data_IF_893651122070
#
_entry.id   IF_893651122070
#
_cell.length_a   1.000
_cell.length_b   1.000
_cell.length_c   1.000
_cell.angle_alpha   90.00
_cell.angle_beta   90.00
_cell.angle_gamma   90.00
#
_symmetry.space_group_name_H-M   'P 1'
#
loop_
_entity.id
_entity.type
_entity.pdbx_description
1 polymer ?
#
# COMPACT_ATOMS: atom_id res chain seq x y z
N UNK A 1 14.66 21.53 21.00
CA UNK A 1 15.41 21.53 19.69
C UNK A 1 14.08 21.46 18.71
N UNK A 2 13.77 22.68 18.23
CA UNK A 2 12.57 22.98 16.81
C UNK A 2 13.36 22.00 15.80
N UNK A 3 12.85 20.82 15.14
CA UNK A 3 13.21 20.53 14.03
C UNK A 3 13.16 21.73 12.90
N UNK A 4 14.42 21.71 12.44
CA UNK A 4 14.52 22.64 11.03
C UNK A 4 13.48 21.97 10.21
N UNK A 5 12.49 22.67 9.86
CA UNK A 5 11.31 22.14 8.55
C UNK A 5 12.30 21.95 7.95
N UNK A 6 12.67 21.01 7.34
CA UNK A 6 13.31 20.65 5.33
C UNK A 6 12.28 20.73 4.25
N UNK A 7 12.10 22.40 3.78
CA UNK A 7 11.21 22.33 2.80
C UNK A 7 11.14 21.46 1.74
N UNK A 8 12.66 21.17 1.23
CA UNK A 8 12.91 20.00 0.29
C UNK A 8 11.83 18.74 0.72
N UNK A 9 12.10 18.25 1.66
CA UNK A 9 11.11 16.92 2.33
C UNK A 9 9.63 17.12 2.18
N UNK A 10 9.03 18.25 2.62
CA UNK A 10 7.95 18.71 2.42
C UNK A 10 7.40 18.82 0.56
N UNK A 11 8.11 19.24 0.17
CA UNK A 11 8.30 19.29 -1.28
C UNK A 11 7.87 18.02 -1.95
N UNK A 12 8.93 17.45 -1.37
CA UNK A 12 9.21 15.85 -2.32
C UNK A 12 7.79 15.12 -1.69
N UNK A 13 7.54 14.95 -0.77
CA UNK A 13 6.15 14.03 -0.08
C UNK A 13 5.20 14.60 -0.53
N UNK A 14 4.57 16.12 -0.81
CA UNK A 14 3.55 16.16 -1.39
C UNK A 14 3.54 16.03 -2.89
N UNK A 15 4.61 16.47 -3.72
CA UNK A 15 4.61 15.74 -5.30
C UNK A 15 4.62 14.09 -5.14
N UNK A 16 4.79 13.30 -4.74
CA UNK A 16 4.41 12.17 -4.31
C UNK A 16 3.31 11.66 -3.70
N UNK A 17 2.43 12.55 -2.62
CA UNK A 17 0.89 12.25 -2.65
C UNK A 17 0.01 12.87 -3.42
N UNK A 18 0.39 13.91 -4.12
CA UNK A 18 -0.11 14.11 -5.75
C UNK A 18 -0.61 13.50 -7.05
N UNK A 19 0.74 12.52 -6.80
CA UNK A 19 1.13 11.76 -7.78
C UNK A 19 0.23 10.31 -7.46
N UNK A 20 0.31 9.78 -6.39
CA UNK A 20 -0.61 8.92 -6.12
C UNK A 20 -2.02 9.03 -5.87
N UNK A 21 -2.35 10.15 -5.98
CA UNK A 21 -4.07 10.42 -6.11
C UNK A 21 -4.45 10.77 -7.38
N UNK A 22 -3.36 11.31 -8.38
CA UNK A 22 -3.96 11.28 -9.71
C UNK A 22 -4.00 10.10 -10.18
N UNK A 23 -3.57 8.75 -9.89
CA UNK A 23 -3.14 7.35 -10.35
C UNK A 23 -4.14 7.05 -9.48
N UNK A 24 -4.84 7.05 -8.43
CA UNK A 24 -6.11 6.72 -7.54
C UNK A 24 -7.47 7.12 -9.16
N UNK A 25 -7.28 8.48 -8.74
CA UNK A 25 -8.33 9.33 -9.91
C UNK A 25 -8.52 8.93 -11.24
N UNK A 26 -7.43 8.57 -11.37
CA UNK A 26 -7.33 7.87 -13.15
C UNK A 26 -7.93 6.60 -13.55
N UNK A 27 -7.53 5.72 -12.29
CA UNK A 27 -8.29 4.59 -11.88
C UNK A 27 -9.96 4.31 -11.49
N UNK A 28 -10.22 5.61 -10.98
CA UNK A 28 -11.45 5.71 -10.70
C UNK A 28 -12.27 6.40 -11.77
N UNK A 29 -11.89 7.23 -12.45
CA UNK A 29 -12.42 7.98 -14.13
C UNK A 29 -12.66 7.29 -15.12
N UNK A 30 -11.79 6.35 -15.33
CA UNK A 30 -11.41 5.37 -16.25
C UNK A 30 -11.99 4.05 -16.45
N UNK A 31 -12.12 3.58 -15.17
CA UNK A 31 -12.21 2.24 -14.96
C UNK A 31 -13.38 2.05 -14.30
N UNK A 32 -13.59 2.17 -12.83
CA UNK A 32 -14.56 2.71 -12.00
C UNK A 32 -15.59 2.65 -12.20
N UNK A 33 -15.80 4.39 -12.67
CA UNK A 33 -17.33 4.68 -13.22
C UNK A 33 -17.82 4.49 -14.13
N UNK A 34 -17.15 3.55 -15.17
CA UNK A 34 -17.75 2.74 -16.29
C UNK A 34 -17.94 1.99 -16.42
N UNK A 35 -17.69 0.85 -14.89
CA UNK A 35 -18.03 0.13 -14.56
C UNK A 35 -19.63 -0.37 -13.54
N UNK A 36 -20.06 0.62 -13.22
CA UNK A 36 -21.19 1.03 -12.19
C UNK A 36 -21.13 0.08 -10.89
N UNK A 37 -19.42 -0.92 -10.89
CA UNK A 37 -19.42 -0.99 -9.48
C UNK A 37 -18.90 -0.39 -8.52
N UNK A 38 -19.25 -0.74 -7.07
CA UNK A 38 -18.92 -0.60 -5.76
C UNK A 38 -18.14 -0.97 -4.89
N UNK A 39 -16.68 -0.48 -6.07
CA UNK A 39 -15.93 -1.53 -5.50
C UNK A 39 -15.16 -0.69 -4.11
N UNK A 40 -15.17 -1.14 -2.66
CA UNK A 40 -14.43 -0.31 -1.74
C UNK A 40 -14.63 1.00 -1.71
N UNK A 41 -16.30 1.10 -2.21
CA UNK A 41 -16.62 2.73 -2.60
C UNK A 41 -17.55 3.46 -0.75
N UNK A 42 -17.09 4.31 -0.13
CA UNK A 42 -18.03 4.81 0.31
C UNK A 42 -19.61 5.41 -0.73
N UNK A 43 -19.35 6.04 -1.78
CA UNK A 43 -20.49 6.58 -2.60
C UNK A 43 -21.28 5.12 -2.63
N UNK A 44 -20.71 4.06 -2.43
CA UNK A 44 -22.07 2.92 -2.37
C UNK A 44 -22.97 2.59 -1.18
N UNK A 45 -22.15 3.38 -0.12
CA UNK A 45 -23.18 3.37 1.06
C UNK A 45 -24.03 4.34 0.73
N UNK A 46 -23.47 5.36 0.42
CA UNK A 46 -24.20 6.18 0.69
C UNK A 46 -25.71 6.16 -0.53
N UNK A 47 -25.59 5.83 -1.45
CA UNK A 47 -26.76 4.97 -2.57
C UNK A 47 -27.63 4.44 -1.39
N UNK A 48 -27.12 3.47 -0.55
CA UNK A 48 -28.02 2.62 0.29
C UNK A 48 -28.76 3.57 1.13
N UNK A 49 -28.30 4.63 2.12
CA UNK A 49 -28.85 5.85 2.92
C UNK A 49 -29.49 6.71 2.18
N UNK A 50 -29.56 6.96 0.82
CA UNK A 50 -30.26 8.17 0.18
C UNK A 50 -31.47 7.26 -0.52
N UNK A 51 -31.51 5.96 -0.04
CA UNK A 51 -33.44 5.30 0.16
C UNK A 51 -33.79 5.53 1.28
N UNK A 52 -33.17 5.74 2.31
CA UNK A 52 -33.68 5.97 3.96
C UNK A 52 -34.00 7.35 4.08
N UNK A 53 -32.81 8.28 3.76
CA UNK A 53 -32.52 10.01 3.97
C UNK A 53 -33.36 10.97 3.02
N UNK A 54 -33.95 11.55 3.51
CA UNK A 54 -34.11 12.34 2.00
C UNK A 54 -33.11 13.32 2.29
N UNK A 55 -32.16 13.11 1.47
CA UNK A 55 -30.93 13.84 0.92
C UNK A 55 -30.53 13.80 -0.11
N UNK A 56 -29.77 14.44 -0.74
CA UNK A 56 -28.88 14.19 -2.16
C UNK A 56 -27.63 13.75 -1.51
N UNK A 57 -27.44 12.26 -2.84
CA UNK A 57 -26.35 11.37 -2.56
C UNK A 57 -25.35 12.20 -2.32
N UNK A 58 -24.87 13.45 -2.95
CA UNK A 58 -23.43 14.15 -2.41
C UNK A 58 -23.54 14.77 -1.10
N UNK A 59 -24.36 14.63 -0.40
CA UNK A 59 -24.38 15.77 0.79
C UNK A 59 -24.54 14.27 1.92
N UNK A 60 -24.42 13.42 1.55
CA UNK A 60 -24.93 11.71 2.31
C UNK A 60 -23.24 11.52 2.63
N UNK A 61 -22.70 11.64 1.45
CA UNK A 61 -21.10 11.13 0.76
C UNK A 61 -20.30 12.20 1.34
N UNK A 62 -20.65 13.46 1.46
CA UNK A 62 -19.67 14.72 1.96
C UNK A 62 -19.85 14.27 3.45
N UNK A 63 -20.77 14.03 3.94
CA UNK A 63 -21.08 14.27 5.25
C UNK A 63 -19.95 12.83 5.98
N UNK A 64 -20.68 11.63 5.39
CA UNK A 64 -19.90 10.69 5.50
C UNK A 64 -18.38 10.90 5.65
N UNK A 65 -17.59 11.10 4.46
CA UNK A 65 -16.52 11.58 4.14
C UNK A 65 -15.46 12.35 5.35
N UNK A 66 -16.34 13.64 5.62
CA UNK A 66 -16.35 14.66 6.46
C UNK A 66 -16.46 13.38 8.43
N UNK A 67 -16.84 12.65 8.51
CA UNK A 67 -17.19 12.15 9.67
C UNK A 67 -15.93 11.31 9.97
N UNK A 68 -16.03 10.71 8.90
CA UNK A 68 -14.66 9.34 8.70
C UNK A 68 -13.41 10.40 8.70
N UNK A 69 -13.14 11.49 8.17
CA UNK A 69 -12.19 12.15 8.21
C UNK A 69 -11.85 13.01 9.59
N UNK A 70 -12.81 13.47 10.46
CA UNK A 70 -12.48 14.25 12.22
C UNK A 70 -12.02 12.41 12.86
N UNK A 71 -12.35 11.61 12.61
CA UNK A 71 -12.52 9.79 13.31
C UNK A 71 -10.94 9.88 13.15
N UNK A 72 -10.93 9.70 11.96
CA UNK A 72 -9.27 9.49 11.51
C UNK A 72 -8.45 10.26 12.49
N UNK A 73 -8.79 11.67 11.91
CA UNK A 73 -7.59 12.76 12.07
C UNK A 73 -7.46 12.39 14.10
N UNK A 74 -8.49 11.68 14.63
CA UNK A 74 -7.98 12.03 16.27
C UNK A 74 -7.72 10.74 16.77
N UNK A 75 -7.99 9.46 15.42
CA UNK A 75 -7.69 8.26 15.91
C UNK A 75 -6.60 7.52 15.11
N UNK A 76 -5.76 8.15 14.09
CA UNK A 76 -4.86 7.55 13.43
C UNK A 76 -3.87 8.93 13.64
N UNK A 77 -3.92 10.01 13.90
CA UNK A 77 -2.97 10.84 14.76
C UNK A 77 -3.08 12.61 13.47
N UNK A 78 -2.14 13.10 13.71
CA UNK A 78 -2.41 14.56 13.13
C UNK A 78 -1.51 14.60 12.45
N UNK A 79 -0.45 13.32 11.39
CA UNK A 79 0.30 13.65 10.13
C UNK A 79 -0.23 12.72 9.58
N UNK A 80 -1.21 12.16 9.48
CA UNK A 80 -2.28 11.24 8.78
C UNK A 80 -3.15 11.71 8.71
N UNK A 81 -3.80 12.49 9.37
CA UNK A 81 -4.93 13.65 9.15
C UNK A 81 -5.08 14.77 8.21
N UNK A 82 -3.74 15.19 8.51
CA UNK A 82 -3.33 16.26 7.71
C UNK A 82 -2.81 16.09 6.15
N UNK A 83 -2.45 15.08 6.07
CA UNK A 83 -1.88 14.35 4.54
C UNK A 83 -3.65 14.15 3.84
N UNK A 84 -3.85 13.21 4.89
CA UNK A 84 -5.56 12.51 4.04
C UNK A 84 -6.56 13.96 3.41
N UNK A 85 -6.44 14.96 4.40
CA UNK A 85 -7.38 16.27 4.09
C UNK A 85 -6.83 17.01 2.75
N UNK A 86 -5.42 16.72 2.81
CA UNK A 86 -4.75 17.11 1.23
C UNK A 86 -5.32 16.35 0.28
N UNK A 87 -5.25 15.57 0.48
CA UNK A 87 -5.33 13.98 -0.82
C UNK A 87 -6.56 13.71 -1.06
N UNK A 88 -7.79 13.79 -0.07
CA UNK A 88 -9.44 14.19 0.09
C UNK A 88 -9.68 15.29 -0.90
N UNK A 89 -8.74 16.61 -0.98
CA UNK A 89 -9.44 17.64 -1.65
C UNK A 89 -8.86 17.43 -3.30
N UNK A 90 -7.96 16.72 -2.79
CA UNK A 90 -7.53 16.65 -4.48
C UNK A 90 -7.99 15.25 -5.47
N UNK A 91 -8.24 14.37 -4.87
CA UNK A 91 -8.83 13.45 -5.88
C UNK A 91 -10.45 14.06 -6.47
N UNK A 92 -11.01 14.98 -5.75
CA UNK A 92 -12.43 15.44 -6.85
C UNK A 92 -11.72 16.71 -8.15
N UNK A 93 -10.70 17.10 -7.19
CA UNK A 93 -10.22 18.13 -8.20
C UNK A 93 -9.66 17.71 -9.63
N UNK A 94 -9.01 16.16 -9.57
CA UNK A 94 -8.68 15.19 -10.38
C UNK A 94 -9.55 14.83 -11.34
N UNK A 95 -10.32 14.36 -10.46
CA UNK A 95 -11.57 13.68 -11.32
C UNK A 95 -12.35 14.91 -11.99
N UNK A 96 -12.68 16.16 -11.53
CA UNK A 96 -13.06 17.31 -12.52
C UNK A 96 -12.04 17.71 -13.97
N UNK A 97 -10.64 17.29 -13.66
CA UNK A 97 -10.03 17.58 -14.70
C UNK A 97 -10.15 16.42 -15.77
N UNK A 98 -10.08 15.07 -15.10
CA UNK A 98 -10.21 14.24 -16.88
C UNK A 98 -11.55 14.17 -17.01
N UNK A 99 -13.18 14.75 -16.28
CA UNK A 99 -14.10 14.96 -16.93
C UNK A 99 -13.90 15.89 -17.51
N UNK A 100 -13.41 17.37 -17.18
CA UNK A 100 -13.14 18.17 -18.54
C UNK A 100 -12.41 17.57 -19.83
N UNK A 101 -11.44 16.60 -19.50
CA UNK A 101 -10.28 16.51 -20.64
C UNK A 101 -10.63 15.37 -21.45
N UNK A 102 -11.47 14.42 -20.82
CA UNK A 102 -12.03 13.33 -21.11
C UNK A 102 -14.06 13.28 -21.50
N UNK A 103 -14.38 14.21 -21.69
CA UNK A 103 -16.04 14.22 -21.58
C UNK A 103 -16.88 13.04 -22.24
N UNK A 104 -17.55 12.57 -21.75
CA UNK A 104 -18.29 11.18 -22.02
C UNK A 104 -17.56 10.43 -22.34
N UNK A 105 -16.42 9.87 -21.88
CA UNK A 105 -15.23 8.57 -21.99
C UNK A 105 -16.34 7.51 -21.47
N UNK A 106 -17.02 6.12 -22.33
CA UNK A 106 -17.02 5.32 -22.15
C UNK A 106 -16.23 4.15 -21.68
N UNK A 107 -16.77 3.07 -21.40
CA UNK A 107 -15.91 1.57 -20.81
C UNK A 107 -14.75 1.48 -21.93
N UNK A 108 -13.18 1.31 -21.43
CA UNK A 108 -12.35 1.29 -22.01
C UNK A 108 -11.97 -0.06 -22.71
N UNK A 109 -12.94 -1.50 -22.09
CA UNK A 109 -12.40 -2.20 -21.82
C UNK A 109 -13.90 -2.94 -22.99
N UNK A 110 -14.83 -2.26 -22.68
CA UNK A 110 -16.28 -3.02 -23.40
C UNK A 110 -16.67 -4.06 -22.09
N UNK A 111 -16.53 -4.14 -21.48
CA UNK A 111 -16.48 -5.16 -20.06
C UNK A 111 -17.01 -4.90 -18.28
N UNK A 112 -17.48 -4.74 -18.11
CA UNK A 112 -17.62 -4.73 -16.53
C UNK A 112 -16.36 -5.05 -15.80
N UNK A 113 -16.86 -6.42 -16.05
CA UNK A 113 -15.57 -7.31 -15.51
C UNK A 113 -14.06 -7.04 -15.51
N UNK A 114 -13.53 -6.48 -16.52
CA UNK A 114 -12.55 -6.48 -17.41
C UNK A 114 -11.85 -4.67 -16.38
N UNK A 115 -13.02 -3.82 -16.36
CA UNK A 115 -12.75 -2.30 -15.89
C UNK A 115 -12.73 -2.74 -14.52
N UNK A 116 -13.49 -3.73 -13.71
CA UNK A 116 -13.23 -3.80 -12.12
C UNK A 116 -11.99 -3.90 -12.08
N UNK A 117 -11.44 -5.33 -13.23
CA UNK A 117 -9.93 -5.75 -12.76
C UNK A 117 -8.92 -4.77 -13.19
N UNK A 118 -8.58 -3.73 -14.09
CA UNK A 118 -8.35 -3.00 -14.13
C UNK A 118 -7.89 -1.94 -13.24
N UNK A 119 -9.44 -1.27 -12.47
CA UNK A 119 -9.25 -0.18 -11.74
C UNK A 119 -8.59 -1.07 -10.38
N UNK A 120 -9.03 -2.45 -9.92
CA UNK A 120 -8.24 -3.01 -8.65
C UNK A 120 -6.62 -2.88 -8.56
N UNK A 121 -6.23 -3.17 -9.86
CA UNK A 121 -4.33 -3.17 -10.33
C UNK A 121 -4.26 -1.67 -9.81
N UNK A 122 -4.72 -0.72 -11.00
CA UNK A 122 -4.10 0.76 -10.95
C UNK A 122 -4.37 1.20 -9.56
N UNK A 123 -5.74 1.24 -8.83
CA UNK A 123 -5.96 1.74 -7.70
C UNK A 123 -5.19 1.29 -6.58
N UNK A 124 -4.59 0.46 -6.46
CA UNK A 124 -4.07 -0.55 -5.49
C UNK A 124 -2.55 0.37 -5.52
N UNK A 125 -1.85 0.19 -6.92
CA UNK A 125 -0.83 1.18 -6.44
C UNK A 125 -1.07 2.06 -6.06
N UNK A 126 -2.02 3.38 -6.27
CA UNK A 126 -1.61 4.75 -5.65
C UNK A 126 -1.82 4.37 -4.09
N UNK A 127 -3.64 3.39 -3.69
CA UNK A 127 -3.32 3.50 -2.37
C UNK A 127 -2.05 2.73 -1.50
N UNK A 128 -1.50 1.90 -2.22
CA UNK A 128 -0.15 1.14 -1.75
C UNK A 128 0.82 2.71 -1.43
N UNK A 129 1.02 3.55 -2.38
CA UNK A 129 1.88 4.45 -1.70
C UNK A 129 1.43 5.47 -0.86
N UNK A 130 -0.14 5.85 -0.65
CA UNK A 130 -0.87 6.28 0.35
C UNK A 130 -0.60 6.21 1.31
N UNK A 131 -0.47 4.65 1.50
CA UNK A 131 -0.59 4.25 3.25
C UNK A 131 0.42 4.07 3.48
N UNK A 132 1.78 3.62 2.57
CA UNK A 132 3.19 3.87 3.11
C UNK A 132 3.59 5.22 3.80
N UNK A 133 2.92 6.19 3.34
CA UNK A 133 3.31 7.40 3.65
C UNK A 133 2.37 8.14 4.69
N UNK A 134 1.86 6.94 5.58
CA UNK A 134 0.76 7.65 6.21
C UNK A 134 -0.51 8.90 6.06
N UNK A 135 -1.30 8.29 4.95
CA UNK A 135 -1.89 9.00 4.20
C UNK A 135 -2.67 8.16 3.62
N UNK A 136 -4.35 9.03 3.43
CA UNK A 136 -5.38 7.94 2.86
C UNK A 136 -5.98 8.97 1.50
N UNK A 137 -7.01 7.83 0.90
CA UNK A 137 -7.41 8.91 -0.20
C UNK A 137 -8.87 9.53 0.00
N UNK A 138 -9.41 9.59 1.52
CA UNK A 138 -10.30 9.74 2.25
C UNK A 138 -11.56 8.36 1.75
N UNK A 139 -12.73 8.74 3.09
CA UNK A 139 -13.32 7.33 2.68
C UNK A 139 -13.32 5.98 3.41
N UNK A 140 -13.55 4.78 2.99
CA UNK A 140 -13.66 3.45 3.18
C UNK A 140 -12.00 3.17 3.94
N UNK A 141 -11.50 3.94 3.18
CA UNK A 141 -9.27 3.69 3.42
C UNK A 141 -9.08 4.09 4.95
N UNK A 142 -10.02 5.21 5.56
CA UNK A 142 -9.72 5.83 6.88
C UNK A 142 -10.08 4.56 7.49
N UNK A 143 -11.43 3.97 7.65
CA UNK A 143 -11.81 2.85 7.94
C UNK A 143 -10.34 1.75 8.62
N UNK A 144 -9.86 1.37 7.16
CA UNK A 144 -9.26 0.53 7.48
C UNK A 144 -8.32 0.62 8.02
N UNK A 145 -8.02 1.69 7.89
CA UNK A 145 -6.61 3.06 8.57
C UNK A 145 -7.03 2.69 10.43
N UNK A 146 -7.80 2.96 10.71
CA UNK A 146 -8.44 2.74 12.22
C UNK A 146 -8.22 1.04 12.19
N UNK A 147 -8.98 0.33 11.92
CA UNK A 147 -9.09 -1.20 11.92
C UNK A 147 -7.58 -1.80 11.46
N UNK A 148 -6.30 -1.22 10.90
CA UNK A 148 -5.32 -1.26 10.87
C UNK A 148 -4.40 -1.35 12.37
N UNK A 149 -4.63 -0.13 12.81
CA UNK A 149 -4.40 0.20 13.78
C UNK A 149 -4.90 -0.33 15.31
N UNK A 150 -6.03 -0.31 15.82
CA UNK A 150 -6.37 -1.05 16.75
C UNK A 150 -7.18 -2.64 16.23
N UNK A 151 -7.33 -3.57 15.29
CA UNK A 151 -7.60 -4.82 15.13
C UNK A 151 -5.97 -5.70 15.03
N UNK A 152 -5.35 -4.64 14.39
CA UNK A 152 -4.09 -5.48 13.84
C UNK A 152 -3.65 -6.06 12.66
N UNK A 153 -4.74 -5.88 11.71
CA UNK A 153 -4.89 -6.70 11.03
C UNK A 153 -4.15 -5.63 9.31
N UNK A 154 -4.02 -6.56 8.42
CA UNK A 154 -3.20 -5.89 7.40
C UNK A 154 -4.05 -5.12 6.28
N UNK A 155 -3.87 -4.32 6.11
CA UNK A 155 -4.59 -2.62 5.42
C UNK A 155 -5.70 -3.34 4.19
N UNK A 156 -4.79 -4.18 3.34
CA UNK A 156 -5.95 -4.78 2.52
C UNK A 156 -7.18 -5.96 3.08
N UNK A 157 -7.04 -6.65 4.34
CA UNK A 157 -8.06 -7.26 4.40
C UNK A 157 -8.59 -6.39 5.57
N UNK A 158 -8.55 -5.30 6.01
CA UNK A 158 -9.14 -4.45 6.84
C UNK A 158 -10.37 -4.27 5.23
N UNK A 159 -9.51 -3.71 4.33
CA UNK A 159 -10.16 -2.72 3.17
C UNK A 159 -11.40 -3.82 2.76
N UNK A 160 -10.66 -5.28 2.45
CA UNK A 160 -11.87 -6.02 2.12
C UNK A 160 -13.14 -6.60 3.21
N UNK A 161 -12.73 -5.97 4.64
CA UNK A 161 -13.86 -6.39 5.07
C UNK A 161 -14.73 -5.03 5.46
N UNK A 162 -13.97 -3.73 5.61
CA UNK A 162 -15.20 -2.63 5.41
C UNK A 162 -15.50 -2.34 4.44
N UNK A 163 -15.21 -2.66 3.26
CA UNK A 163 -15.54 -2.78 2.14
C UNK A 163 -16.67 -3.88 1.70
N UNK A 164 -16.65 -4.88 1.91
CA UNK A 164 -18.01 -5.93 1.83
C UNK A 164 -19.48 -5.87 2.49
N UNK A 165 -18.68 -4.91 4.06
CA UNK A 165 -19.98 -4.46 4.57
C UNK A 165 -20.91 -3.60 3.91
N UNK A 166 -20.39 -3.13 3.08
CA UNK A 166 -20.59 -1.87 1.73
C UNK A 166 -21.24 -2.54 0.76
N UNK A 167 -20.25 -3.53 0.11
CA UNK A 167 -20.80 -4.25 -1.01
C UNK A 167 -22.25 -5.09 -0.83
N UNK A 168 -22.17 -5.61 0.72
CA UNK A 168 -23.34 -6.24 1.04
C UNK A 168 -24.92 -5.46 0.78
N UNK A 169 -24.51 -4.07 1.46
CA UNK A 169 -25.88 -3.72 1.91
C UNK A 169 -25.95 -2.37 0.56
N UNK A 170 -25.55 -2.68 -0.49
CA UNK A 170 -25.75 -2.54 -2.05
C UNK A 170 -26.32 -3.52 -2.58
N UNK A 171 -26.90 -4.72 -2.23
CA UNK A 171 -27.80 -5.75 -2.55
C UNK A 171 -29.43 -5.20 -2.23
N UNK A 172 -29.41 -4.25 -1.34
CA UNK A 172 -30.83 -3.42 -1.02
C UNK A 172 -31.22 -2.50 -2.26
N UNK A 173 -30.10 -2.67 -3.18
CA UNK A 173 -30.23 -1.31 -4.21
C UNK A 173 -29.75 -1.70 -5.81
N UNK A 174 -29.03 -2.26 -5.65
CA UNK A 174 -28.36 -3.08 -7.07
C UNK A 174 -28.54 -4.38 -7.51
N UNK A 175 -28.52 -4.68 -8.71
CA UNK A 175 -29.01 -5.77 -9.27
C UNK A 175 -27.64 -6.98 -8.99
N UNK A 176 -28.01 -8.53 -8.85
CA UNK A 176 -27.62 -9.46 -8.53
C UNK A 176 -26.19 -9.31 -9.13
N UNK A 177 -26.40 -9.28 -10.44
CA UNK A 177 -24.47 -9.46 -11.01
C UNK A 177 -23.42 -8.50 -10.48
N UNK A 178 -24.09 -7.14 -10.28
CA UNK A 178 -23.24 -5.70 -9.77
C UNK A 178 -23.00 -5.86 -8.44
N UNK A 179 -24.01 -6.41 -7.57
CA UNK A 179 -23.52 -7.08 -6.04
C UNK A 179 -22.45 -7.66 -5.74
N UNK A 180 -22.49 -9.26 -6.74
CA UNK A 180 -21.73 -10.20 -6.74
C UNK A 180 -20.08 -9.95 -7.48
N UNK A 181 -20.51 -8.97 -8.15
CA UNK A 181 -19.09 -8.24 -8.85
C UNK A 181 -18.34 -7.35 -7.74
N UNK A 182 -19.17 -6.67 -7.38
CA UNK A 182 -18.73 -5.59 -5.92
C UNK A 182 -18.03 -6.17 -4.69
N UNK A 183 -18.87 -7.22 -4.74
CA UNK A 183 -17.95 -8.44 -3.63
C UNK A 183 -16.66 -8.83 -3.99
N UNK A 184 -16.71 -9.83 -4.77
CA UNK A 184 -15.55 -10.36 -5.71
C UNK A 184 -14.60 -8.98 -5.85
N UNK A 185 -14.85 -7.85 -6.88
CA UNK A 185 -13.51 -7.06 -6.70
C UNK A 185 -13.03 -6.50 -5.06
N UNK A 186 -13.88 -6.34 -4.09
CA UNK A 186 -13.71 -5.59 -3.44
C UNK A 186 -12.91 -6.61 -2.38
N UNK A 187 -13.11 -7.86 -2.19
CA UNK A 187 -12.24 -8.92 -2.12
C UNK A 187 -10.70 -8.77 -2.88
N UNK A 188 -10.65 -8.67 -3.89
CA UNK A 188 -9.65 -9.11 -4.68
C UNK A 188 -8.12 -7.85 -4.71
N UNK A 189 -9.79 -6.43 -4.47
CA UNK A 189 -8.94 -5.43 -3.85
C UNK A 189 -7.70 -5.33 -2.97
N UNK A 190 -8.15 -6.03 -1.59
CA UNK A 190 -7.59 -6.35 -0.57
C UNK A 190 -6.22 -6.90 -0.79
N UNK A 191 -6.63 -8.21 -1.45
CA UNK A 191 -5.49 -9.27 -1.77
C UNK A 191 -4.43 -8.50 -2.75
N UNK A 192 -4.74 -7.56 -3.74
CA UNK A 192 -3.73 -7.00 -4.27
C UNK A 192 -3.54 -5.86 -3.78
N UNK A 193 -4.09 -4.82 -2.98
CA UNK A 193 -3.48 -3.91 -2.23
C UNK A 193 -1.81 -4.39 -1.24
N UNK A 194 -2.80 -5.29 -0.40
CA UNK A 194 -1.49 -6.01 0.12
C UNK A 194 -0.54 -6.32 -0.21
N UNK A 195 -0.61 -7.22 -1.30
CA UNK A 195 0.73 -7.56 -1.78
C UNK A 195 1.49 -6.25 -2.25
N UNK A 196 0.82 -4.86 -2.95
CA UNK A 196 1.78 -4.01 -3.69
C UNK A 196 2.47 -3.42 -2.08
N UNK A 197 1.61 -3.58 -0.66
CA UNK A 197 1.90 -3.05 0.37
C UNK A 197 3.08 -3.31 1.10
N UNK A 198 3.02 -4.84 0.60
CA UNK A 198 4.20 -5.64 1.72
C UNK A 198 5.34 -5.84 0.23
N UNK A 199 5.30 -6.32 -0.55
CA UNK A 199 6.39 -5.78 -1.79
C UNK A 199 7.63 -4.85 -2.13
N UNK A 200 6.69 -3.70 -1.37
CA UNK A 200 7.42 -2.49 -0.77
C UNK A 200 8.60 -2.92 0.30
N UNK A 201 8.50 -2.92 1.13
CA UNK A 201 8.80 -3.26 2.80
C UNK A 201 9.41 -4.94 3.22
N UNK A 202 9.36 -5.32 2.29
CA UNK A 202 10.12 -6.70 2.05
C UNK A 202 11.63 -6.91 2.30
N UNK A 203 11.99 -6.76 3.19
CA UNK A 203 13.63 -6.79 3.65
C UNK A 203 14.00 -8.48 3.34
N UNK A 204 15.51 -8.83 3.29
CA UNK A 204 15.80 -9.98 3.20
C UNK A 204 16.55 -10.58 4.39
N UNK A 205 16.52 -11.20 5.04
CA UNK A 205 17.98 -11.73 6.13
C UNK A 205 18.76 -12.72 4.95
N UNK A 206 19.44 -12.48 4.76
CA UNK A 206 20.76 -13.36 4.18
C UNK A 206 21.61 -13.94 5.02
N UNK A 207 21.80 -14.90 4.91
CA UNK A 207 23.06 -15.72 5.67
C UNK A 207 23.62 -16.63 4.47
N UNK A 208 25.41 -16.16 5.43
CA UNK A 208 25.79 -16.68 3.80
C UNK A 208 27.30 -17.14 4.83
N UNK A 209 27.70 -18.10 4.31
CA UNK A 209 28.97 -19.32 4.41
C UNK A 209 29.66 -18.92 3.81
N UNK A 210 30.82 -18.67 3.97
CA UNK A 210 31.91 -18.49 2.77
C UNK A 210 33.32 -18.27 3.23
N UNK A 211 34.50 -18.28 2.63
CA UNK A 211 35.53 -18.62 2.83
C UNK A 211 36.69 -17.38 3.24
N UNK A 212 35.90 -16.57 1.96
CA UNK A 212 35.94 -15.35 2.43
C UNK A 212 34.89 -13.85 3.12
N UNK A 213 35.55 -13.99 4.15
CA UNK A 213 34.68 -13.53 5.47
C UNK A 213 35.27 -11.98 5.68
N UNK A 214 36.08 -11.70 5.42
CA UNK A 214 36.83 -10.28 5.62
C UNK A 214 36.20 -9.19 4.37
N UNK A 215 36.56 -10.02 3.07
CA UNK A 215 35.91 -9.47 2.13
C UNK A 215 34.35 -8.80 1.92
N UNK A 216 33.24 -10.02 2.57
CA UNK A 216 32.10 -9.96 2.27
C UNK A 216 31.47 -9.12 3.51
N UNK A 217 32.51 -8.95 5.01
CA UNK A 217 32.08 -8.01 5.72
C UNK A 217 32.35 -7.07 5.27
N UNK A 218 33.62 -6.13 4.78
CA UNK A 218 33.69 -4.97 4.43
C UNK A 218 33.00 -4.69 3.43
N UNK A 219 32.74 -5.53 2.52
CA UNK A 219 31.54 -5.18 1.34
C UNK A 219 30.11 -4.83 1.92
N UNK A 220 29.67 -5.24 2.82
CA UNK A 220 28.24 -5.05 3.41
C UNK A 220 28.92 -4.01 4.34
N UNK A 221 30.10 -3.90 5.08
CA UNK A 221 29.82 -2.57 5.38
C UNK A 221 30.04 -0.89 4.99
N UNK A 222 30.64 -1.16 4.21
CA UNK A 222 31.74 0.21 3.27
C UNK A 222 30.84 0.22 2.30
N UNK A 223 30.62 -0.78 1.35
CA UNK A 223 29.59 -0.63 -0.20
C UNK A 223 28.06 -0.96 0.17
N UNK A 224 27.61 -1.08 0.96
CA UNK A 224 26.25 -1.68 1.30
C UNK A 224 25.81 -0.27 2.39
N UNK A 225 26.93 -0.62 3.25
CA UNK A 225 26.22 0.84 4.48
C UNK A 225 25.22 -0.70 5.62
N UNK A 226 25.67 -1.70 4.96
CA UNK A 226 24.17 -2.22 5.96
C UNK A 226 25.16 -3.01 7.46
N UNK A 227 24.35 -3.41 8.17
CA UNK A 227 24.83 -3.73 9.43
C UNK A 227 25.16 -5.54 9.31
N UNK A 228 26.39 -6.06 9.52
CA UNK A 228 26.50 -7.63 9.39
C UNK A 228 26.68 -8.02 11.41
N UNK A 229 25.79 -9.53 11.34
CA UNK A 229 26.13 -10.15 12.81
C UNK A 229 26.69 -11.61 11.98
N UNK A 230 27.88 -11.94 13.08
CA UNK A 230 28.97 -13.03 12.70
C UNK A 230 28.09 -14.29 13.59
N UNK A 231 27.64 -15.67 13.32
CA UNK A 231 27.95 -16.61 14.12
C UNK A 231 28.73 -17.73 14.08
N UNK A 232 29.41 -18.05 14.63
CA UNK A 232 29.91 -19.75 14.78
C UNK A 232 29.01 -20.64 14.46
N UNK A 233 29.31 -21.58 13.44
CA UNK A 233 28.82 -22.41 12.96
C UNK A 233 29.60 -23.51 13.42
N UNK A 234 28.45 -25.13 13.17
CA UNK A 234 29.42 -25.84 12.82
C UNK A 234 29.01 -27.08 11.98
N UNK A 235 29.64 -27.09 10.65
CA UNK A 235 29.33 -28.52 9.73
C UNK A 235 28.97 -29.28 10.40
N UNK A 236 27.71 -29.78 10.13
CA UNK A 236 27.47 -31.53 10.25
C UNK A 236 28.34 -32.37 9.97
N UNK A 237 28.46 -32.05 8.59
CA UNK A 237 29.05 -33.01 8.24
C UNK A 237 30.56 -33.72 8.20
N UNK A 238 31.51 -33.02 8.47
CA UNK A 238 32.69 -32.97 8.69
C UNK A 238 33.55 -32.12 10.18
N UNK A 239 32.24 -31.76 10.72
CA UNK A 239 32.29 -31.03 12.10
C UNK A 239 33.24 -30.14 12.50
N UNK A 240 33.30 -29.57 11.25
CA UNK A 240 34.26 -27.93 11.11
C UNK A 240 33.60 -26.92 11.06
N UNK A 241 34.33 -26.21 11.85
CA UNK A 241 33.57 -24.80 12.51
C UNK A 241 33.69 -23.86 11.38
N UNK A 242 32.50 -22.96 11.17
CA UNK A 242 32.76 -21.90 10.01
C UNK A 242 32.18 -20.99 10.84
N UNK A 243 32.25 -19.64 10.17
CA UNK A 243 31.09 -18.36 10.16
C UNK A 243 30.59 -18.76 9.43
N UNK A 244 29.09 -17.90 10.06
CA UNK A 244 27.84 -17.44 9.35
C UNK A 244 27.88 -15.94 9.64
N UNK A 245 28.06 -15.41 8.39
CA UNK A 245 27.25 -14.04 8.55
C UNK A 245 26.26 -13.45 7.78
N UNK A 246 25.56 -13.02 8.96
CA UNK A 246 24.08 -12.54 8.48
C UNK A 246 23.56 -10.87 8.11
N UNK A 247 23.14 -10.37 7.42
CA UNK A 247 23.04 -9.29 7.15
C UNK A 247 21.13 -9.62 6.71
N UNK A 248 20.78 -8.07 6.83
CA UNK A 248 19.03 -8.01 6.86
C UNK A 248 19.21 -6.69 5.58
N UNK A 249 18.82 -6.90 4.12
CA UNK A 249 19.17 -5.91 3.27
C UNK A 249 17.86 -5.71 2.24
N UNK A 250 17.78 -4.73 1.88
CA UNK A 250 16.83 -4.15 1.25
C UNK A 250 16.60 -5.08 -0.20
N UNK A 251 15.65 -5.06 -1.57
CA UNK A 251 15.84 -5.50 -2.81
C UNK A 251 16.83 -5.11 -3.45
N UNK A 252 17.16 -3.83 -3.32
CA UNK A 252 18.36 -3.21 -4.36
C UNK A 252 19.83 -3.60 -3.70
N UNK A 253 19.93 -3.33 -2.22
CA UNK A 253 21.23 -4.13 -1.31
C UNK A 253 21.58 -5.57 -1.84
N UNK A 254 20.01 -6.49 -1.80
CA UNK A 254 20.49 -7.93 -2.02
C UNK A 254 20.61 -8.20 -3.37
N UNK A 255 20.38 -7.31 -4.33
CA UNK A 255 20.51 -7.64 -5.95
C UNK A 255 22.58 -7.13 -5.63
N UNK A 256 22.54 -5.83 -5.20
CA UNK A 256 24.01 -5.86 -5.38
C UNK A 256 25.00 -7.37 -4.81
N UNK A 257 24.47 -7.34 -3.63
CA UNK A 257 25.41 -8.43 -2.22
C UNK A 257 25.39 -9.77 -3.38
N UNK A 258 23.83 -10.33 -4.12
CA UNK A 258 24.35 -11.79 -4.50
C UNK A 258 25.23 -11.48 -6.02
N UNK A 259 25.45 -10.42 -6.68
CA UNK A 259 26.27 -10.12 -7.76
C UNK A 259 27.70 -10.13 -7.90
N UNK A 260 28.31 -9.57 -6.54
CA UNK A 260 29.37 -9.58 -5.60
C UNK A 260 29.88 -10.91 -5.01
N UNK A 261 28.47 -11.69 -4.16
CA UNK A 261 28.78 -13.08 -3.97
C UNK A 261 29.28 -13.79 -5.13
N UNK A 262 28.29 -13.89 -6.38
CA UNK A 262 28.19 -14.06 -7.69
C UNK A 262 29.82 -14.43 -8.37
N UNK A 263 30.47 -13.38 -7.79
CA UNK A 263 31.35 -12.79 -8.59
C UNK A 263 33.25 -13.33 -8.00
N UNK A 264 32.97 -13.13 -6.48
CA UNK A 264 34.03 -13.28 -5.45
C UNK A 264 33.88 -15.03 -4.80
N UNK A 265 32.91 -15.66 -4.52
CA UNK A 265 32.62 -16.62 -4.08
C UNK A 265 31.46 -17.43 -4.72
N UNK A 266 31.58 -17.90 -6.02
CA UNK A 266 30.19 -18.52 -6.23
C UNK A 266 29.56 -20.23 -5.74
N UNK A 267 30.86 -20.33 -4.80
CA UNK A 267 30.94 -21.77 -4.22
C UNK A 267 30.17 -21.47 -2.57
N UNK A 268 30.02 -20.43 -2.39
CA UNK A 268 29.25 -20.05 -1.14
C UNK A 268 27.90 -20.55 -1.39
N UNK A 269 27.66 -20.77 0.20
CA UNK A 269 26.43 -21.61 1.02
C UNK A 269 25.51 -19.98 1.21
N UNK A 270 24.58 -19.83 0.37
CA UNK A 270 23.47 -18.76 0.86
C UNK A 270 22.15 -19.22 0.90
N UNK A 271 21.58 -18.87 2.01
CA UNK A 271 20.31 -19.29 2.64
C UNK A 271 19.59 -17.83 2.85
N UNK A 272 18.11 -17.51 2.07
CA UNK A 272 17.42 -16.03 2.26
C UNK A 272 16.36 -16.34 2.59
N UNK A 273 15.81 -15.47 3.83
CA UNK A 273 14.67 -15.29 4.36
C UNK A 273 13.69 -14.16 4.16
N UNK A 274 12.39 -14.42 3.86
CA UNK A 274 12.02 -12.78 3.95
C UNK A 274 11.51 -12.54 5.38
N UNK A 275 11.72 -11.22 5.82
CA UNK A 275 11.84 -10.59 7.03
C UNK A 275 10.28 -9.58 7.04
N UNK A 276 9.24 -10.29 7.67
CA UNK A 276 7.99 -9.53 7.55
C UNK A 276 8.46 -8.13 8.34
N UNK A 277 8.86 -7.88 9.37
CA UNK A 277 9.07 -6.59 10.40
C UNK A 277 10.73 -6.53 11.04
N UNK A 278 10.69 -5.19 10.60
CA UNK A 278 11.53 -4.82 11.88
C UNK A 278 12.16 -3.43 12.41
N UNK A 279 12.41 -3.63 13.50
CA UNK A 279 12.29 -3.10 14.38
C UNK A 279 14.02 -2.80 14.41
N UNK A 280 14.60 -1.46 14.19
CA UNK A 280 15.61 -1.18 13.97
C UNK A 280 15.72 0.40 14.15
N UNK A 281 16.93 1.21 14.91
CA UNK A 281 17.14 2.61 15.16
C UNK A 281 18.90 2.66 14.40
N UNK A 282 18.65 3.33 13.15
CA UNK A 282 20.37 3.21 12.70
C UNK A 282 21.04 3.89 14.13
N UNK A 283 22.55 3.68 14.02
CA UNK A 283 23.44 4.04 14.70
C UNK A 283 23.33 5.48 13.92
N UNK A 284 23.24 6.62 14.43
CA UNK A 284 23.73 7.70 13.67
C UNK A 284 25.45 8.31 13.88
#
# INVERSE_FOLDING_TARGET
MKKQVNYIEIAKETVILTAAVAVIAAAVYFFLVPSHASVSSISGLGIVLSNFIPLPLSAITMILNVVLLVIGFFTCGREFGVKTIYTSIMLPVFLGIFEMVFPNLGSLTDSQELDVLCYILVVSVGLSILFNRNASSGGLDIVAKIMNKYLHMDLGRAMSLSGMCVALSAAFVYDTKTVVLSILGTYFNGIVLDHFIFDHNIKRRVCIITEKEEELRNFILNDLHSGATIYESIGAYNMQKRNEIITIVDKNEYQKLMNYMNHEDPKAFITVYHVSDIRYQPKG
#
